data_IF_407979549367
#
_entry.id   IF_407979549367
#
_cell.length_a   1.000
_cell.length_b   1.000
_cell.length_c   1.000
_cell.angle_alpha   90.00
_cell.angle_beta   90.00
_cell.angle_gamma   90.00
#
_symmetry.space_group_name_H-M   'P 1'
#
loop_
_entity.id
_entity.type
_entity.pdbx_description
1 polymer ?
#
# COMPACT_ATOMS: atom_id res chain seq x y z
N UNK A 1 13.04 -13.54 -0.07
CA UNK A 1 11.96 -12.80 -0.80
C UNK A 1 11.91 -12.78 -2.38
N UNK A 2 10.31 -12.87 -2.90
CA UNK A 2 9.95 -12.62 -3.87
C UNK A 2 9.65 -11.60 -4.63
N UNK A 3 10.62 -11.02 -6.00
CA UNK A 3 9.65 -10.03 -6.52
C UNK A 3 8.20 -10.45 -7.11
N UNK A 4 7.28 -9.55 -7.23
CA UNK A 4 6.31 -10.09 -7.54
C UNK A 4 5.43 -8.46 -8.86
N UNK A 5 5.33 -8.88 -9.84
CA UNK A 5 4.97 -8.13 -10.82
C UNK A 5 3.34 -7.69 -11.03
N UNK A 6 2.76 -6.45 -10.70
CA UNK A 6 1.12 -6.43 -10.85
C UNK A 6 1.20 -5.52 -11.99
N UNK A 7 0.54 -5.67 -13.16
CA UNK A 7 0.61 -4.92 -14.25
C UNK A 7 -1.28 -4.53 -14.07
N UNK A 8 -0.82 -3.26 -13.48
CA UNK A 8 -2.18 -2.19 -13.89
C UNK A 8 -2.85 -2.05 -15.10
N UNK A 9 -4.53 -2.89 -15.12
CA UNK A 9 -5.30 -2.81 -15.92
C UNK A 9 -6.36 -1.88 -15.98
N UNK A 10 -7.26 -1.89 -16.66
CA UNK A 10 -8.60 -0.99 -16.28
C UNK A 10 -9.21 -1.83 -15.50
N UNK A 11 -9.35 -3.07 -15.23
CA UNK A 11 -10.37 -3.42 -14.63
C UNK A 11 -9.91 -4.57 -13.13
N UNK A 12 -8.60 -3.89 -13.21
CA UNK A 12 -7.69 -4.51 -11.60
C UNK A 12 -8.11 -4.19 -10.47
N UNK A 13 -9.10 -2.69 -10.50
CA UNK A 13 -9.47 -2.08 -9.47
C UNK A 13 -11.17 -2.39 -9.47
N UNK A 14 -11.65 -3.12 -10.26
CA UNK A 14 -13.09 -3.51 -10.22
C UNK A 14 -14.24 -3.76 -8.73
N UNK A 15 -13.28 -4.15 -7.94
CA UNK A 15 -14.17 -4.67 -6.53
C UNK A 15 -13.44 -3.81 -6.05
N UNK A 16 -12.87 -2.70 -6.12
CA UNK A 16 -12.35 -1.95 -5.16
C UNK A 16 -10.95 -1.90 -4.53
N UNK A 17 -10.06 -1.49 -4.13
CA UNK A 17 -8.56 -1.43 -3.81
C UNK A 17 -7.99 -3.11 -3.42
N UNK A 18 -6.98 -2.87 -3.91
CA UNK A 18 -6.26 -4.36 -3.27
C UNK A 18 -5.89 -4.29 -2.08
N UNK A 19 -5.63 -4.93 -1.36
CA UNK A 19 -5.31 -4.81 -0.10
C UNK A 19 -4.06 -6.07 0.27
N UNK A 20 -3.25 -5.54 0.48
CA UNK A 20 -2.32 -6.88 0.73
C UNK A 20 -1.84 -6.92 2.08
N UNK A 21 -2.06 -7.95 3.04
CA UNK A 21 -1.68 -8.27 4.24
C UNK A 21 0.20 -8.82 4.11
N UNK A 22 0.87 -8.01 4.78
CA UNK A 22 2.23 -7.37 4.67
C UNK A 22 2.79 -8.39 6.22
N UNK A 23 3.68 -9.73 5.57
CA UNK A 23 4.18 -10.75 6.62
C UNK A 23 5.84 -10.43 6.86
N UNK A 24 6.53 -9.96 6.67
CA UNK A 24 7.64 -9.33 6.45
C UNK A 24 7.50 -7.70 7.12
N UNK A 25 8.52 -7.26 7.57
CA UNK A 25 8.62 -5.55 8.12
C UNK A 25 9.77 -5.33 6.85
N UNK A 26 9.58 -4.03 6.66
CA UNK A 26 10.04 -2.97 5.21
C UNK A 26 9.82 -3.85 4.38
N UNK A 27 8.86 -3.83 3.34
CA UNK A 27 8.41 -4.27 2.00
C UNK A 27 8.37 -3.00 1.10
N UNK A 28 9.21 -2.78 -0.04
CA UNK A 28 8.94 -1.95 -0.73
C UNK A 28 8.33 -2.48 -1.94
N UNK A 29 7.93 -1.12 -2.64
CA UNK A 29 6.99 -1.06 -3.66
C UNK A 29 7.19 -0.25 -5.03
N UNK A 30 7.48 -0.39 -6.09
CA UNK A 30 7.72 0.52 -6.56
C UNK A 30 6.63 0.72 -8.07
N UNK A 31 6.84 1.91 -8.46
CA UNK A 31 5.89 2.51 -9.55
C UNK A 31 6.88 2.59 -10.78
N UNK A 32 6.45 1.80 -11.66
CA UNK A 32 7.32 1.94 -12.88
C UNK A 32 6.43 2.09 -14.09
N UNK A 33 6.97 2.73 -15.19
CA UNK A 33 6.19 2.67 -16.60
C UNK A 33 7.23 2.04 -17.47
N UNK A 34 6.63 1.74 -18.79
CA UNK A 34 7.33 1.52 -19.62
C UNK A 34 8.31 2.39 -20.47
N UNK A 35 7.42 3.41 -20.87
CA UNK A 35 7.53 4.89 -21.45
C UNK A 35 8.65 5.49 -20.74
N UNK A 36 8.63 5.91 -19.24
CA UNK A 36 9.84 6.84 -18.13
C UNK A 36 11.05 6.23 -18.06
N UNK A 37 11.50 7.05 -17.83
CA UNK A 37 12.93 6.84 -17.34
C UNK A 37 13.06 7.06 -15.80
N UNK A 38 11.61 7.31 -15.45
CA UNK A 38 11.14 7.64 -13.66
C UNK A 38 10.73 6.69 -12.99
N UNK A 39 10.99 6.35 -11.99
CA UNK A 39 10.65 5.32 -11.21
C UNK A 39 10.54 5.96 -9.34
N UNK A 40 9.20 5.35 -8.89
CA UNK A 40 9.05 5.87 -7.70
C UNK A 40 9.07 4.51 -6.40
N UNK A 41 9.79 4.59 -5.50
CA UNK A 41 9.82 3.10 -4.84
C UNK A 41 9.23 4.08 -3.46
N UNK A 42 8.00 3.23 -2.54
CA UNK A 42 7.67 3.53 -1.67
C UNK A 42 8.05 2.26 -0.67
N UNK A 43 8.48 2.71 0.43
CA UNK A 43 9.10 1.61 1.79
C UNK A 43 7.91 1.54 3.09
N UNK A 44 6.65 0.48 3.04
CA UNK A 44 5.61 1.02 3.90
C UNK A 44 6.06 0.94 5.10
N UNK A 45 7.46 0.81 5.47
CA UNK A 45 7.82 0.22 7.20
C UNK A 45 7.25 -0.73 7.65
N UNK A 46 6.71 -0.74 8.83
CA UNK A 46 6.47 -1.90 9.79
C UNK A 46 4.25 -1.70 9.41
N UNK A 47 4.20 -1.12 8.34
CA UNK A 47 2.81 -1.43 7.82
C UNK A 47 1.70 -2.80 7.87
N UNK A 48 1.50 -3.10 8.70
CA UNK A 48 0.59 -4.62 8.72
C UNK A 48 -0.12 -4.57 6.82
N UNK A 49 -0.74 -4.01 6.78
CA UNK A 49 -1.77 -3.39 5.51
C UNK A 49 -1.08 -2.66 4.34
N UNK A 50 -1.13 -2.97 3.17
CA UNK A 50 -0.70 -2.01 1.97
C UNK A 50 -2.21 -2.34 1.34
N UNK A 51 -2.73 -1.29 0.83
CA UNK A 51 -3.79 -0.71 -0.50
C UNK A 51 -3.48 -0.34 -1.50
N UNK A 52 -3.82 -1.12 -2.53
CA UNK A 52 -3.00 -0.35 -3.97
C UNK A 52 -4.04 0.04 -4.60
N UNK A 53 -4.56 1.19 -5.23
CA UNK A 53 -5.76 1.68 -5.73
C UNK A 53 -5.70 2.51 -6.72
N UNK A 54 -6.44 2.07 -8.05
CA UNK A 54 -6.34 3.60 -9.00
C UNK A 54 -7.87 3.45 -9.43
N UNK A 55 -8.18 4.32 -9.83
CA UNK A 55 -9.52 4.84 -10.45
C UNK A 55 -10.52 3.88 -11.10
N UNK A 56 -11.82 3.00 -11.20
CA UNK A 56 -12.49 2.08 -12.55
C UNK A 56 -13.45 3.14 -12.29
N UNK A 57 -14.41 2.56 -13.62
CA UNK A 57 -13.58 1.99 -14.55
C UNK A 57 -12.71 2.05 -15.55
N UNK A 58 -12.29 4.05 -15.51
CA UNK A 58 -11.35 4.24 -16.08
C UNK A 58 -10.37 4.70 -15.77
N UNK A 59 -8.77 3.58 -16.20
CA UNK A 59 -7.59 4.50 -15.90
C UNK A 59 -7.54 5.63 -15.22
N UNK A 60 -6.65 6.48 -14.41
CA UNK A 60 -6.26 7.65 -14.38
C UNK A 60 -4.93 7.32 -14.54
N UNK A 61 -3.84 8.55 -14.34
CA UNK A 61 -2.84 8.35 -14.94
C UNK A 61 -1.96 8.53 -13.00
N UNK A 62 -2.58 7.57 -12.36
CA UNK A 62 -2.16 8.03 -11.19
C UNK A 62 -2.66 5.96 -10.75
N UNK A 63 -1.71 6.07 -9.40
CA UNK A 63 -1.86 4.79 -8.72
C UNK A 63 -1.57 4.99 -7.42
N UNK A 64 -2.19 4.41 -6.43
CA UNK A 64 -2.05 5.03 -4.99
C UNK A 64 -1.56 3.64 -4.08
N UNK A 65 -0.38 4.20 -3.54
CA UNK A 65 0.00 2.89 -2.51
C UNK A 65 -0.30 3.48 -1.36
N UNK A 66 -0.65 2.93 -0.62
CA UNK A 66 -1.86 3.21 0.93
C UNK A 66 -1.13 2.24 2.08
N UNK A 67 0.14 2.65 3.09
CA UNK A 67 0.48 1.81 3.88
C UNK A 67 -0.80 2.39 5.00
N UNK A 68 -0.92 1.15 5.48
CA UNK A 68 -2.15 1.03 6.31
C UNK A 68 -2.01 0.58 7.67
N UNK A 69 -2.20 0.88 9.15
CA UNK A 69 -1.76 0.49 10.05
C UNK A 69 -3.43 0.11 11.03
N UNK A 70 -4.43 -0.14 10.05
CA UNK A 70 -6.00 -0.57 10.78
C UNK A 70 -6.39 -0.45 9.34
N UNK A 71 -7.75 -1.67 9.34
CA UNK A 71 -8.29 -1.90 7.98
C UNK A 71 -9.78 -1.62 8.78
N UNK A 72 -10.57 -1.75 7.05
CA UNK A 72 -12.42 -1.51 7.40
C UNK A 72 -13.08 -2.64 8.06
N UNK A 73 -13.81 -2.51 8.87
CA UNK A 73 -14.73 -3.75 9.58
C UNK A 73 -14.79 -4.65 8.23
N UNK A 74 -14.78 -6.07 8.98
CA UNK A 74 -15.19 -7.54 8.46
C UNK A 74 -16.72 -7.66 8.44
N UNK A 75 -16.82 -8.23 7.77
CA UNK A 75 -18.35 -8.68 7.25
C UNK A 75 -19.38 -9.01 8.50
N UNK A 76 -18.57 -9.83 9.38
CA UNK A 76 -18.73 -10.60 10.38
C UNK A 76 -18.35 -10.03 11.66
N UNK A 77 -18.18 -8.27 11.91
CA UNK A 77 -17.60 -7.52 13.05
C UNK A 77 -18.95 -7.53 13.61
N UNK A 78 -19.33 -7.23 14.80
CA UNK A 78 -20.29 -6.22 16.25
C UNK A 78 -20.16 -4.91 15.74
N UNK A 79 -19.28 -4.56 15.47
CA UNK A 79 -18.87 -3.11 14.97
C UNK A 79 -18.75 -2.43 16.54
N UNK A 80 -17.78 -3.15 17.72
CA UNK A 80 -17.20 -2.93 18.86
C UNK A 80 -15.56 -2.53 18.35
N UNK A 81 -15.11 -1.45 18.69
CA UNK A 81 -13.79 -0.88 18.23
C UNK A 81 -12.53 -1.62 19.26
N UNK A 82 -12.86 -2.47 20.21
CA UNK A 82 -12.04 -2.82 21.02
C UNK A 82 -12.20 -4.51 20.32
N UNK A 83 -12.78 -4.76 19.56
CA UNK A 83 -12.52 -5.95 19.27
C UNK A 83 -12.32 -5.60 17.34
N UNK A 84 -12.18 -4.96 16.69
CA UNK A 84 -11.77 -4.62 15.99
C UNK A 84 -11.00 -5.11 15.15
N UNK A 85 -10.58 -6.17 13.85
CA UNK A 85 -9.72 -6.28 13.58
C UNK A 85 -8.47 -5.21 13.13
N UNK A 86 -7.20 -5.43 13.59
CA UNK A 86 -5.97 -4.32 12.89
C UNK A 86 -6.21 -3.35 14.23
N UNK A 87 -6.85 -3.08 14.96
CA UNK A 87 -6.82 -1.88 15.83
C UNK A 87 -5.18 -2.09 16.81
N UNK A 88 -5.22 -0.67 16.92
CA UNK A 88 -4.45 -0.44 17.77
C UNK A 88 -4.18 0.31 19.03
N UNK A 89 -4.00 -0.17 19.85
CA UNK A 89 -4.46 -0.03 21.59
C UNK A 89 -2.71 0.36 22.14
N UNK A 90 -3.40 1.34 22.46
CA UNK A 90 -2.27 2.32 23.32
C UNK A 90 -2.72 2.33 24.71
N UNK A 91 -2.02 2.01 25.40
CA UNK A 91 -1.93 2.53 27.21
C UNK A 91 -1.39 3.64 27.55
N UNK A 92 -2.36 4.37 28.40
CA UNK A 92 -1.75 5.65 29.28
C UNK A 92 -0.25 5.57 29.08
N UNK A 93 0.37 6.90 28.61
CA UNK A 93 1.78 7.34 28.57
C UNK A 93 2.20 6.63 27.19
N UNK A 94 1.65 5.64 26.80
CA UNK A 94 2.30 4.98 25.67
C UNK A 94 1.95 6.05 24.18
N UNK A 95 3.06 5.66 23.21
CA UNK A 95 3.00 6.59 21.88
C UNK A 95 2.92 5.29 20.92
N UNK A 96 2.10 6.01 19.56
CA UNK A 96 2.72 4.95 18.28
C UNK A 96 2.91 5.87 17.51
N UNK A 97 3.87 5.60 16.98
CA UNK A 97 4.42 5.84 15.35
C UNK A 97 4.27 5.15 14.64
N UNK A 98 4.03 5.80 13.24
CA UNK A 98 3.90 4.97 12.08
C UNK A 98 4.61 5.97 11.34
N UNK A 99 5.55 5.27 10.16
CA UNK A 99 6.02 6.17 8.92
C UNK A 99 6.23 5.12 7.85
N UNK A 100 6.35 5.78 6.59
CA UNK A 100 6.87 5.27 5.47
C UNK A 100 7.58 6.46 4.42
N UNK A 101 8.23 5.81 3.68
CA UNK A 101 9.45 6.70 2.77
C UNK A 101 9.10 6.72 1.05
N UNK A 102 9.04 7.22 0.88
CA UNK A 102 9.08 7.33 -1.19
C UNK A 102 10.59 7.87 -1.26
N UNK A 103 10.66 7.49 -2.39
CA UNK A 103 12.27 7.98 -3.22
C UNK A 103 11.41 7.98 -4.64
N UNK A 104 12.50 8.94 -5.08
CA UNK A 104 12.11 9.18 -6.54
C UNK A 104 13.61 9.02 -7.29
N UNK A 105 13.48 8.31 -8.28
CA UNK A 105 14.92 7.89 -9.21
C UNK A 105 14.73 8.31 -10.66
N UNK A 106 15.86 9.00 -11.46
CA UNK A 106 15.32 8.63 -12.66
C UNK A 106 17.01 7.97 -13.59
N UNK A 107 16.23 6.73 -14.34
CA UNK A 107 17.08 6.23 -15.15
C UNK A 107 18.14 6.91 -15.91
N UNK A 108 19.63 7.16 -15.53
CA UNK A 108 20.33 7.61 -16.56
C UNK A 108 20.65 6.74 -17.74
N UNK A 109 20.49 7.35 -18.33
CA UNK A 109 20.62 7.40 -20.31
C UNK A 109 22.42 6.90 -20.28
N UNK A 110 22.53 5.36 -20.38
CA UNK A 110 23.49 5.36 -21.07
C UNK A 110 23.78 5.74 -22.97
N UNK A 111 24.88 6.23 -22.50
CA UNK A 111 24.69 6.57 -24.35
C UNK A 111 25.93 5.56 -25.27
#
# INVERSE_FOLDING_TARGET
>A
PTESLITITDDLFKDDAMVLVMRHPDNKFSIKTETSRFHINVRTDSAPYVGIWSQYPKTADYVCIEPWWGIADLTDTDGDLEDKKGMNRLASGEDFEASFRMSFHSKVQSE
#
